data_IF_763917526542
#
_entry.id   IF_763917526542
#
_cell.length_a   1.000
_cell.length_b   1.000
_cell.length_c   1.000
_cell.angle_alpha   90.00
_cell.angle_beta   90.00
_cell.angle_gamma   90.00
#
_symmetry.space_group_name_H-M   'P 1'
#
loop_
_entity.id
_entity.type
_entity.pdbx_description
1 polymer ?
#
# COMPACT_ATOMS: atom_id res chain seq x y z
N UNK A 1 -3.44 15.99 -3.08
CA UNK A 1 -2.19 15.00 -2.39
C UNK A 1 -2.08 14.03 -3.19
N UNK A 2 -2.52 12.72 -3.56
CA UNK A 2 -2.60 11.31 -3.93
C UNK A 2 -2.58 12.03 -5.68
N UNK A 3 -3.78 12.46 -6.19
CA UNK A 3 -3.41 13.30 -7.35
C UNK A 3 -2.90 14.18 -7.82
N UNK A 4 -2.09 14.67 -7.02
CA UNK A 4 -0.91 15.77 -7.02
C UNK A 4 0.42 15.42 -7.17
N UNK A 5 0.52 14.09 -6.93
CA UNK A 5 1.88 13.13 -6.69
C UNK A 5 2.07 11.81 -7.43
N UNK A 6 1.22 11.78 -7.83
CA UNK A 6 1.25 10.40 -9.24
C UNK A 6 0.75 11.17 -10.35
N UNK A 7 1.18 11.06 -11.50
CA UNK A 7 0.91 10.90 -12.62
C UNK A 7 -0.37 10.06 -13.34
N UNK A 8 -1.59 10.83 -13.89
CA UNK A 8 -2.90 9.52 -13.87
C UNK A 8 -2.71 8.52 -14.04
N UNK A 9 -3.39 7.58 -13.00
CA UNK A 9 -2.98 5.65 -13.13
C UNK A 9 -4.39 5.62 -14.50
N UNK A 10 -3.84 5.50 -15.48
CA UNK A 10 -4.74 5.51 -16.77
C UNK A 10 -4.74 4.11 -16.85
N UNK A 11 -6.53 3.67 -16.61
CA UNK A 11 -7.09 2.67 -17.03
C UNK A 11 -6.55 1.93 -18.62
N UNK A 12 -6.18 0.95 -18.93
CA UNK A 12 -5.69 0.51 -20.30
C UNK A 12 -6.85 0.15 -21.09
N UNK A 13 -8.05 0.14 -20.63
CA UNK A 13 -9.19 -0.43 -20.93
C UNK A 13 -10.09 0.76 -21.58
N UNK A 14 -10.09 1.60 -20.53
CA UNK A 14 -11.29 3.08 -20.56
C UNK A 14 -10.42 4.29 -20.27
N UNK A 15 -9.03 4.82 -20.92
CA UNK A 15 -8.15 5.43 -20.70
C UNK A 15 -8.60 6.38 -19.77
N UNK A 16 -9.04 6.21 -18.58
CA UNK A 16 -9.41 7.09 -16.96
C UNK A 16 -8.04 7.01 -16.17
N UNK A 17 -8.29 8.02 -15.59
CA UNK A 17 -7.53 8.11 -14.15
C UNK A 17 -8.22 7.22 -13.47
N UNK A 18 -7.03 6.35 -12.47
CA UNK A 18 -7.90 5.18 -11.67
C UNK A 18 -7.89 5.90 -10.49
N UNK A 19 -6.74 7.05 -9.85
CA UNK A 19 -6.84 7.65 -8.52
C UNK A 19 -7.90 8.28 -8.01
N UNK A 20 -8.97 9.17 -8.82
CA UNK A 20 -9.91 9.46 -8.37
C UNK A 20 -11.16 8.28 -7.67
N UNK A 21 -11.21 6.79 -8.63
CA UNK A 21 -11.93 6.06 -7.95
C UNK A 21 -11.24 5.12 -7.08
N UNK A 22 -10.12 5.15 -7.03
CA UNK A 22 -9.23 4.16 -5.49
C UNK A 22 -9.88 5.13 -4.54
N UNK A 23 -9.36 6.71 -4.36
CA UNK A 23 -9.55 7.26 -3.50
C UNK A 23 -11.09 7.37 -3.15
N UNK A 24 -12.13 7.61 -3.59
CA UNK A 24 -13.47 7.48 -3.78
C UNK A 24 -13.76 5.87 -3.32
N UNK A 25 -13.65 5.15 -3.45
CA UNK A 25 -13.99 3.99 -3.24
C UNK A 25 -15.42 3.39 -4.59
N UNK A 26 -14.90 4.26 -5.61
CA UNK A 26 -16.41 4.21 -7.14
C UNK A 26 -15.49 3.37 -7.52
N UNK A 27 -16.81 2.18 -7.74
CA UNK A 27 -16.78 0.97 -8.81
C UNK A 27 -16.66 1.75 -10.09
N UNK A 28 -15.24 1.25 -10.81
CA UNK A 28 -15.64 0.97 -12.39
C UNK A 28 -15.94 -0.57 -12.62
N UNK A 29 -16.95 -0.70 -13.23
CA UNK A 29 -17.20 -1.94 -13.88
C UNK A 29 -16.76 -3.05 -13.39
N UNK A 30 -15.58 -3.71 -13.67
CA UNK A 30 -15.23 -5.38 -13.66
C UNK A 30 -14.50 -4.76 -12.12
N UNK A 31 -13.73 -3.75 -12.08
CA UNK A 31 -12.86 -3.88 -11.11
C UNK A 31 -13.38 -3.17 -9.45
N UNK A 32 -13.88 -3.97 -8.43
CA UNK A 32 -14.60 -3.30 -7.34
C UNK A 32 -13.11 -2.37 -6.46
N UNK A 33 -13.01 -1.51 -6.60
CA UNK A 33 -12.29 -0.61 -5.18
C UNK A 33 -13.20 -0.72 -4.02
N UNK A 34 -14.39 -1.53 -3.63
CA UNK A 34 -14.96 -1.39 -2.39
C UNK A 34 -13.84 -2.33 -1.85
N UNK A 35 -13.44 -2.08 -0.20
CA UNK A 35 -12.73 -2.63 0.88
C UNK A 35 -11.32 -2.08 0.88
N UNK A 36 -10.99 -0.85 -0.37
CA UNK A 36 -9.62 0.19 -0.16
C UNK A 36 -9.87 1.05 1.03
N UNK A 37 -8.96 1.00 2.14
CA UNK A 37 -8.68 1.60 3.32
C UNK A 37 -7.81 2.49 2.88
N UNK A 38 -8.13 4.18 2.88
CA UNK A 38 -7.03 4.74 3.66
C UNK A 38 -6.15 5.12 4.48
N UNK A 39 -5.07 4.81 4.80
CA UNK A 39 -4.30 5.77 6.18
C UNK A 39 -3.78 7.07 5.82
N UNK A 40 -3.83 7.89 6.50
CA UNK A 40 -3.57 9.39 7.04
C UNK A 40 -2.17 9.49 7.66
N UNK A 41 -1.15 10.35 7.86
CA UNK A 41 -0.29 10.87 8.75
C UNK A 41 -0.25 12.39 8.77
N UNK A 42 -1.08 13.04 9.90
CA UNK A 42 -0.84 14.14 9.99
C UNK A 42 -0.05 15.09 10.79
N UNK A 43 0.36 16.19 10.64
CA UNK A 43 1.52 17.19 11.45
C UNK A 43 0.96 18.46 11.49
N UNK A 44 0.56 18.71 12.70
CA UNK A 44 -0.09 20.53 12.80
C UNK A 44 -1.23 20.72 11.74
N UNK A 45 -2.17 19.40 11.85
CA UNK A 45 -3.93 19.34 11.12
C UNK A 45 -3.46 19.51 9.63
N UNK A 46 -1.82 19.29 8.90
CA UNK A 46 -1.89 18.88 7.57
C UNK A 46 -1.13 17.75 6.98
N UNK A 47 -1.90 17.15 5.71
CA UNK A 47 -1.51 15.30 5.69
C UNK A 47 -0.20 15.91 5.27
N UNK A 48 0.88 15.15 5.39
CA UNK A 48 1.95 14.85 4.81
C UNK A 48 2.62 13.54 4.37
N UNK A 49 1.92 12.33 4.62
CA UNK A 49 1.63 10.94 4.11
C UNK A 49 0.23 9.90 4.07
N UNK A 50 0.34 9.72 3.04
CA UNK A 50 -0.71 9.06 2.55
C UNK A 50 -0.57 7.52 2.06
N UNK A 51 -1.60 6.98 2.33
CA UNK A 51 -1.48 5.10 1.99
C UNK A 51 -3.26 4.59 1.77
N UNK A 52 -2.71 4.32 0.58
CA UNK A 52 -4.28 3.57 0.04
C UNK A 52 -3.90 2.00 -0.18
N UNK A 53 -4.77 1.16 0.63
CA UNK A 53 -4.57 -0.30 1.14
C UNK A 53 -5.86 -1.37 1.23
N UNK A 54 -5.82 -2.32 0.79
CA UNK A 54 -6.68 -3.24 0.81
C UNK A 54 -6.66 -4.51 1.22
N UNK A 55 -7.19 -5.33 2.45
CA UNK A 55 -6.87 -6.32 2.66
C UNK A 55 -7.96 -7.73 2.28
N UNK A 56 -6.70 -9.12 1.55
CA UNK A 56 -7.66 -10.01 1.08
C UNK A 56 -7.86 -10.75 2.01
N UNK A 57 -8.32 -10.99 2.97
CA UNK A 57 -8.70 -11.99 3.80
C UNK A 57 -7.24 -11.89 4.88
N UNK A 58 -6.61 -12.86 5.51
CA UNK A 58 -5.52 -13.10 5.98
C UNK A 58 -4.15 -13.60 5.58
N UNK A 59 -4.39 -13.60 4.03
CA UNK A 59 -3.29 -13.97 2.89
C UNK A 59 -2.29 -13.34 2.46
N UNK A 60 -2.86 -11.99 2.07
CA UNK A 60 -2.19 -10.91 1.29
C UNK A 60 -2.81 -10.07 1.76
N UNK A 61 -2.59 -8.63 1.72
CA UNK A 61 -2.66 -6.97 1.25
C UNK A 61 -1.89 -6.63 0.32
N UNK A 62 -2.57 -5.68 -0.09
CA UNK A 62 -2.29 -4.79 -1.52
C UNK A 62 -1.68 -3.42 -0.85
N UNK A 63 -0.89 -2.65 -1.56
CA UNK A 63 -0.67 -0.83 -1.01
C UNK A 63 -0.28 -0.25 -2.27
N UNK A 64 -1.51 -0.43 -3.26
CA UNK A 64 -1.08 0.25 -4.42
C UNK A 64 -0.59 2.00 -4.54
N UNK A 65 -1.00 2.78 -3.54
CA UNK A 65 -0.55 3.86 -3.79
C UNK A 65 -0.36 4.71 -2.77
N UNK A 66 0.89 5.56 -2.40
CA UNK A 66 1.56 5.65 -1.16
C UNK A 66 1.88 7.16 -1.87
N UNK A 67 1.51 8.15 -0.55
CA UNK A 67 2.09 9.94 -1.37
C UNK A 67 2.71 10.04 -0.07
N UNK A 68 3.77 11.01 -0.28
CA UNK A 68 4.42 12.15 0.78
C UNK A 68 4.51 13.36 0.22
N UNK A 69 4.26 14.34 0.93
CA UNK A 69 4.25 15.65 0.61
C UNK A 69 5.52 15.99 0.26
N UNK A 70 6.02 17.02 -0.79
CA UNK A 70 7.25 17.48 -0.84
C UNK A 70 7.87 17.69 0.21
N UNK A 71 7.64 18.95 0.84
CA UNK A 71 8.15 19.53 2.03
C UNK A 71 8.73 19.16 3.30
N UNK A 72 7.92 17.43 3.14
CA UNK A 72 8.83 16.53 4.48
C UNK A 72 9.26 15.17 3.68
N UNK A 73 9.54 15.44 2.73
CA UNK A 73 10.09 14.28 1.70
C UNK A 73 11.75 14.01 2.66
N UNK A 74 12.50 12.62 3.08
CA UNK A 74 13.26 12.59 3.93
C UNK A 74 12.91 12.27 5.28
N UNK A 75 12.09 12.86 5.90
CA UNK A 75 12.23 12.82 7.41
C UNK A 75 11.50 11.68 7.91
N UNK A 76 11.21 10.58 7.06
CA UNK A 76 11.11 9.57 7.41
C UNK A 76 9.04 9.43 7.54
N UNK A 77 8.34 10.54 7.53
CA UNK A 77 7.13 10.42 7.31
C UNK A 77 6.27 8.98 6.85
N UNK A 78 6.76 8.51 5.61
CA UNK A 78 6.56 7.66 5.13
C UNK A 78 6.72 6.17 5.81
N UNK A 79 8.22 6.32 6.33
CA UNK A 79 8.24 5.39 6.86
C UNK A 79 7.44 4.62 8.88
N UNK A 80 6.92 5.62 9.03
CA UNK A 80 6.43 6.03 10.15
C UNK A 80 4.88 5.48 10.09
N UNK A 81 4.40 6.16 8.73
CA UNK A 81 2.78 5.54 8.21
C UNK A 81 2.98 4.16 8.33
N UNK A 82 4.20 3.72 7.26
CA UNK A 82 4.34 2.08 7.00
C UNK A 82 4.40 1.11 7.98
N UNK A 83 5.15 1.36 8.80
CA UNK A 83 5.02 0.63 10.40
C UNK A 83 3.69 0.77 11.24
N UNK A 84 3.08 1.97 10.97
CA UNK A 84 1.60 1.23 11.43
C UNK A 84 0.72 0.65 10.79
N UNK A 85 0.58 0.67 9.17
CA UNK A 85 -0.35 -0.31 8.31
C UNK A 85 0.58 -1.79 8.51
N UNK A 86 2.01 -1.66 8.70
CA UNK A 86 2.49 -3.26 9.00
C UNK A 86 2.06 -3.66 10.15
N UNK A 87 1.99 -2.86 11.21
CA UNK A 87 1.29 -3.42 12.58
C UNK A 87 0.16 -3.74 12.77
N UNK A 88 -1.01 -2.99 11.65
CA UNK A 88 -2.46 -3.27 11.52
C UNK A 88 -2.28 -4.49 10.76
N UNK A 89 -1.60 -4.82 9.83
CA UNK A 89 -1.58 -6.51 9.09
C UNK A 89 -1.25 -7.16 9.72
N UNK A 90 -0.20 -7.13 10.13
CA UNK A 90 -0.06 -8.07 11.71
C UNK A 90 -1.28 -8.47 12.80
N UNK A 91 -1.33 -7.29 13.10
CA UNK A 91 -2.84 -7.81 14.06
C UNK A 91 -4.38 -8.17 13.96
N UNK A 92 -4.05 -8.07 12.06
CA UNK A 92 -5.56 -8.52 11.70
C UNK A 92 -5.29 -10.26 10.89
N UNK A 93 -3.47 -10.99 11.06
CA UNK A 93 -3.21 -12.13 10.58
C UNK A 93 -2.84 -12.44 8.97
N UNK A 94 -2.69 -10.92 8.65
CA UNK A 94 -2.19 -10.66 7.09
C UNK A 94 -0.80 -11.17 7.24
N UNK A 95 -0.15 -12.47 5.89
CA UNK A 95 0.82 -12.84 5.72
C UNK A 95 2.04 -11.70 5.09
N UNK A 96 1.22 -11.40 4.03
CA UNK A 96 2.08 -10.74 2.84
C UNK A 96 1.05 -9.82 2.67
N UNK A 97 2.00 -8.46 2.42
CA UNK A 97 2.00 -7.06 1.73
C UNK A 97 2.63 -7.37 0.05
N UNK A 98 1.64 -6.83 -1.00
CA UNK A 98 2.52 -6.56 -2.09
C UNK A 98 1.71 -5.29 -2.46
N UNK A 99 2.53 -4.47 -3.84
CA UNK A 99 2.91 -3.45 -4.31
C UNK A 99 3.05 -3.49 -5.40
N UNK A 100 2.67 -2.78 -6.52
CA UNK A 100 3.10 -2.07 -7.54
C UNK A 100 4.36 -1.21 -7.38
N UNK A 101 5.43 -1.65 -7.94
CA UNK A 101 6.57 -0.31 -8.19
C UNK A 101 7.06 0.41 -8.89
N UNK A 102 7.05 1.77 -9.75
CA UNK A 102 7.71 2.01 -10.87
C UNK A 102 9.35 1.72 -10.61
N UNK A 103 10.01 1.86 -12.03
CA UNK A 103 11.13 1.63 -12.29
C UNK A 103 12.24 2.13 -11.76
N UNK A 104 11.92 3.81 -10.74
CA UNK A 104 12.71 4.67 -10.26
C UNK A 104 12.57 4.13 -9.06
N UNK A 105 11.51 3.69 -8.16
CA UNK A 105 11.24 3.31 -6.95
C UNK A 105 11.53 2.25 -6.59
N UNK A 106 11.73 1.17 -7.41
CA UNK A 106 12.03 -0.45 -7.06
C UNK A 106 12.87 -0.77 -5.81
N UNK A 107 14.30 0.27 -6.20
CA UNK A 107 15.01 0.06 -5.10
C UNK A 107 14.92 0.68 -3.73
N UNK A 108 14.01 1.72 -3.53
CA UNK A 108 13.52 2.10 -2.24
C UNK A 108 12.49 0.82 -2.02
N UNK A 109 11.99 0.81 -1.81
CA UNK A 109 11.18 -0.63 -1.76
C UNK A 109 11.85 -1.52 -1.39
N UNK A 110 13.01 -2.50 -1.76
CA UNK A 110 13.87 -3.61 -1.75
C UNK A 110 15.17 -3.44 -0.82
N UNK A 111 15.41 -2.51 -0.83
CA UNK A 111 16.12 -1.84 -0.01
C UNK A 111 16.70 -1.53 1.64
N UNK A 112 15.05 -0.19 1.62
CA UNK A 112 15.02 0.35 2.49
C UNK A 112 13.52 -0.71 3.32
N UNK A 113 12.99 -1.30 2.55
CA UNK A 113 11.57 -1.85 3.26
C UNK A 113 11.76 -3.27 2.82
N UNK A 114 12.62 -3.83 2.56
CA UNK A 114 12.80 -5.32 2.73
C UNK A 114 11.98 -5.76 1.47
N UNK A 115 11.26 -5.04 0.56
CA UNK A 115 10.39 -6.15 -0.72
C UNK A 115 11.87 -6.88 -1.23
N UNK A 116 10.65 -7.76 -2.01
CA UNK A 116 11.39 -8.55 -3.26
C UNK A 116 10.68 -8.81 -4.23
N UNK A 117 11.31 -8.44 -5.39
CA UNK A 117 10.69 -9.03 -6.70
C UNK A 117 9.41 -10.26 -6.92
N UNK A 118 8.40 -9.76 -7.26
CA UNK A 118 7.69 -11.29 -7.30
C UNK A 118 7.81 -11.84 -8.94
N UNK A 119 7.82 -13.48 -9.55
CA UNK A 119 8.00 -14.19 -10.39
C UNK A 119 6.76 -13.27 -11.27
N UNK A 120 6.75 -14.11 -12.68
CA UNK A 120 5.94 -13.97 -13.10
C UNK A 120 4.60 -15.34 -12.63
N UNK A 121 5.06 -16.00 -12.44
CA UNK A 121 4.63 -17.45 -12.12
C UNK A 121 3.77 -17.44 -10.96
N UNK A 122 4.96 -16.73 -10.00
CA UNK A 122 4.01 -16.26 -8.23
C UNK A 122 2.87 -15.44 -8.58
N UNK A 123 2.80 -14.20 -9.69
CA UNK A 123 2.13 -13.14 -9.94
C UNK A 123 0.85 -13.51 -10.35
N UNK A 124 0.83 -15.18 -11.67
CA UNK A 124 -0.24 -15.72 -12.27
C UNK A 124 -0.98 -16.24 -11.31
N UNK A 125 -0.09 -16.91 -10.08
CA UNK A 125 -1.05 -17.77 -9.00
C UNK A 125 -1.85 -16.66 -8.16
N UNK A 126 -1.48 -15.07 -8.04
CA UNK A 126 -2.02 -14.17 -7.30
C UNK A 126 -3.27 -14.23 -8.08
N UNK A 127 -3.10 -13.91 -9.27
CA UNK A 127 -4.14 -13.19 -10.25
C UNK A 127 -5.25 -13.80 -10.38
N UNK A 128 -5.34 -15.01 -9.88
CA UNK A 128 -6.37 -16.28 -10.15
C UNK A 128 -7.19 -16.16 -8.99
N UNK A 129 -6.22 -15.74 -7.75
CA UNK A 129 -6.80 -15.72 -6.50
C UNK A 129 -7.21 -14.17 -5.63
N UNK A 130 -7.17 -13.18 -5.99
CA UNK A 130 -7.23 -12.14 -6.03
C UNK A 130 -7.12 -10.92 -7.27
N UNK A 131 -8.25 -9.92 -7.19
CA UNK A 131 -7.93 -8.83 -8.15
C UNK A 131 -6.79 -7.78 -7.92
N UNK A 132 -5.28 -8.15 -7.65
CA UNK A 132 -4.25 -7.20 -7.22
C UNK A 132 -4.82 -5.82 -8.46
N UNK A 133 -3.91 -4.75 -8.12
CA UNK A 133 -3.96 -3.53 -8.71
C UNK A 133 -2.55 -3.69 -9.48
N UNK A 134 -2.55 -3.49 -10.83
CA UNK A 134 -1.07 -3.54 -11.71
C UNK A 134 -0.93 -2.59 -12.51
N UNK A 135 -0.29 -1.43 -12.52
CA UNK A 135 0.55 -0.10 -13.52
C UNK A 135 1.53 -0.63 -14.80
N UNK A 136 0.80 -0.13 -15.81
CA UNK A 136 1.47 -0.42 -16.89
C UNK A 136 2.93 0.48 -16.66
N UNK A 137 4.37 -0.68 -16.95
CA UNK A 137 5.56 -0.08 -16.62
C UNK A 137 6.34 0.17 -14.57
N UNK A 138 5.30 -0.83 -13.95
CA UNK A 138 5.60 -1.25 -12.82
C UNK A 138 6.14 -3.06 -12.38
N UNK A 139 7.07 -3.02 -11.50
CA UNK A 139 6.85 -4.44 -11.02
C UNK A 139 5.94 -4.62 -9.82
N UNK A 140 5.79 -6.21 -9.69
CA UNK A 140 5.12 -6.51 -8.80
C UNK A 140 6.16 -6.65 -7.33
N UNK A 141 6.10 -6.15 -5.90
CA UNK A 141 6.80 -6.80 -5.11
C UNK A 141 6.03 -6.98 -4.27
N UNK A 142 6.28 -7.57 -2.92
CA UNK A 142 5.99 -8.75 -2.02
C UNK A 142 7.37 -8.86 -0.87
N UNK A 143 6.54 -8.38 0.03
CA UNK A 143 7.20 -8.53 1.42
C UNK A 143 6.87 -9.27 2.78
N UNK A 144 6.87 -9.84 3.54
CA UNK A 144 5.94 -11.00 4.57
C UNK A 144 5.98 -9.94 5.62
N UNK A 145 4.76 -9.62 6.33
CA UNK A 145 4.19 -8.84 7.15
C UNK A 145 5.15 -9.43 8.23
N UNK A 146 6.07 -8.23 9.30
CA UNK A 146 7.03 -8.49 10.54
C UNK A 146 5.85 -9.20 11.47
N UNK A 147 6.49 -9.88 12.32
CA UNK A 147 5.97 -9.91 13.43
C UNK A 147 6.42 -8.79 14.50
N UNK A 148 5.21 -8.80 15.15
CA UNK A 148 5.06 -7.74 16.32
C UNK A 148 4.88 -8.30 17.63
N UNK A 149 5.34 -7.97 18.56
CA UNK A 149 4.74 -8.60 20.19
C UNK A 149 3.92 -7.34 20.61
N UNK A 150 2.68 -7.77 21.23
CA UNK A 150 1.96 -7.04 21.97
C UNK A 150 2.75 -6.55 23.13
N UNK A 151 2.94 -5.36 23.43
CA UNK A 151 3.71 -4.95 24.73
C UNK A 151 2.11 -4.47 25.23
N UNK A 152 2.08 -5.40 26.15
CA UNK A 152 0.83 -5.29 27.25
C UNK A 152 1.59 -4.33 28.55
N UNK A 153 1.32 -2.69 28.31
CA UNK A 153 1.07 -2.47 30.00
C UNK A 153 0.73 -3.24 30.98
N UNK A 154 1.37 -4.02 31.67
CA UNK A 154 1.21 -4.25 33.22
C UNK A 154 0.68 -3.37 33.62
N UNK A 155 -0.36 -3.43 34.10
CA UNK A 155 -1.18 -2.33 35.30
C UNK A 155 -0.47 -2.46 36.70
N UNK A 156 0.92 -1.40 37.05
CA UNK A 156 0.95 -2.04 38.24
C UNK A 156 -0.14 -1.56 39.32
N UNK A 157 -0.80 -2.14 39.82
CA UNK A 157 -1.42 -2.34 40.87
C UNK A 157 -0.81 -1.68 42.15
N UNK A 158 -0.59 -0.51 42.52
CA UNK A 158 -0.51 0.12 44.48
C UNK A 158 -1.21 1.21 44.07
#
# INVERSE_FOLDING_TARGET
MLQDRFDPIVDSTTGRDLIPSMVYGRNLRDQEFGGMYCALLTVNSSVVSAGIFRIFGCEVAELPLVATSSDNQGQGCFQSLFSCIERLLWFLNVRNIVLPAADEAESIWTDKFGFKKITLDQLSEYRKGYQMMTFKGTSMLQKSVPKYQFISKSKEDS
#
